data_IF_397792434734
#
_entry.id   IF_397792434734
#
_cell.length_a   1.000
_cell.length_b   1.000
_cell.length_c   1.000
_cell.angle_alpha   90.00
_cell.angle_beta   90.00
_cell.angle_gamma   90.00
#
_symmetry.space_group_name_H-M   'P 1'
#
loop_
_entity.id
_entity.type
_entity.pdbx_description
1 polymer ?
#
# COMPACT_ATOMS: atom_id res chain seq x y z
N UNK A 1 -5.94 -16.65 -23.72
CA UNK A 1 -4.23 -16.53 -23.09
C UNK A 1 -4.13 -16.83 -21.64
N UNK A 2 -3.57 -17.26 -21.26
CA UNK A 2 -3.84 -17.52 -19.71
C UNK A 2 -2.86 -16.20 -19.08
N UNK A 3 -3.33 -15.82 -18.44
CA UNK A 3 -3.02 -14.43 -17.53
C UNK A 3 -1.32 -14.16 -17.07
N UNK A 4 -0.84 -14.16 -17.10
CA UNK A 4 0.75 -14.08 -16.76
C UNK A 4 0.73 -13.46 -14.90
N UNK A 5 0.47 -14.38 -13.76
CA UNK A 5 0.35 -13.91 -12.79
C UNK A 5 1.39 -12.96 -12.48
N UNK A 6 1.41 -11.80 -12.35
CA UNK A 6 2.39 -10.93 -11.75
C UNK A 6 3.68 -11.27 -10.63
N UNK A 7 2.67 -11.58 -9.62
CA UNK A 7 3.32 -12.32 -7.93
C UNK A 7 3.87 -13.87 -8.00
N UNK A 8 3.88 -14.29 -9.33
CA UNK A 8 4.48 -15.76 -8.84
C UNK A 8 5.48 -15.72 -7.88
N UNK A 9 5.89 -16.75 -6.86
CA UNK A 9 6.32 -16.70 -5.81
C UNK A 9 6.48 -16.00 -5.36
N UNK A 10 5.77 -14.51 -5.00
CA UNK A 10 5.89 -13.81 -4.18
C UNK A 10 5.27 -14.40 -2.88
N UNK A 11 5.80 -13.79 -1.80
CA UNK A 11 5.24 -13.57 -0.49
C UNK A 11 4.83 -12.62 0.41
N UNK A 12 3.27 -12.37 0.46
CA UNK A 12 3.09 -11.29 0.61
C UNK A 12 2.44 -11.16 2.35
N UNK A 13 3.38 -10.03 3.20
CA UNK A 13 2.62 -9.93 4.59
C UNK A 13 1.37 -8.63 4.30
N UNK A 14 0.19 -8.97 4.71
CA UNK A 14 -0.73 -8.23 5.08
C UNK A 14 -1.20 -7.68 6.76
N UNK A 15 -1.29 -7.05 7.16
CA UNK A 15 -1.56 -6.27 8.28
C UNK A 15 -2.62 -5.55 7.93
N UNK A 16 -3.70 -6.08 9.04
CA UNK A 16 -5.23 -5.61 8.89
C UNK A 16 -5.88 -6.13 8.10
N UNK A 17 -5.73 -7.49 7.68
CA UNK A 17 -6.02 -8.40 6.62
C UNK A 17 -7.55 -8.58 6.97
N UNK A 18 -7.87 -8.75 7.63
CA UNK A 18 -9.41 -8.97 8.17
C UNK A 18 -10.08 -8.46 7.89
N UNK A 19 -10.63 -7.21 7.48
CA UNK A 19 -11.51 -6.25 6.25
C UNK A 19 -11.00 -5.37 5.70
N UNK A 20 -11.74 -4.97 5.05
CA UNK A 20 -11.63 -3.29 4.64
C UNK A 20 -10.96 -3.81 3.21
N UNK A 21 -9.82 -2.61 3.66
CA UNK A 21 -8.74 -2.46 2.31
C UNK A 21 -7.71 -3.40 2.49
N UNK A 22 -7.67 -4.16 3.79
CA UNK A 22 -6.50 -5.04 3.66
C UNK A 22 -7.15 -6.25 3.44
N UNK A 23 -8.19 -6.91 3.76
CA UNK A 23 -9.32 -8.16 2.82
C UNK A 23 -9.21 -8.32 1.31
N UNK A 24 -9.51 -7.06 0.65
CA UNK A 24 -9.70 -6.49 -0.70
C UNK A 24 -7.61 -6.63 -1.33
N UNK A 25 -6.93 -6.41 -0.72
CA UNK A 25 -5.44 -6.41 -1.18
C UNK A 25 -5.00 -7.90 -1.26
N UNK A 26 -5.40 -8.59 0.00
CA UNK A 26 -5.31 -9.63 0.38
C UNK A 26 -5.74 -10.76 -0.73
N UNK A 27 -7.29 -10.65 -1.50
CA UNK A 27 -7.69 -11.26 -2.44
C UNK A 27 -7.29 -11.06 -3.55
N UNK A 28 -6.92 -9.66 -3.83
CA UNK A 28 -6.30 -9.13 -5.01
C UNK A 28 -4.67 -9.89 -5.25
N UNK A 29 -4.04 -9.66 -4.05
CA UNK A 29 -1.97 -10.47 -4.30
C UNK A 29 -2.48 -11.80 -4.19
N UNK A 30 -3.88 -12.52 -3.97
CA UNK A 30 -3.70 -13.92 -4.38
C UNK A 30 -3.97 -14.25 -5.48
N UNK A 31 -4.79 -13.68 -5.94
CA UNK A 31 -5.57 -13.44 -7.36
C UNK A 31 -4.16 -13.08 -8.55
N UNK A 32 -2.85 -12.29 -8.09
CA UNK A 32 -1.99 -12.39 -8.89
C UNK A 32 -0.81 -13.64 -8.54
N UNK A 33 -0.89 -14.36 -7.88
CA UNK A 33 -0.12 -16.10 -7.57
C UNK A 33 0.61 -15.86 -6.55
N UNK A 34 0.44 -14.39 -5.47
CA UNK A 34 1.68 -14.18 -4.39
C UNK A 34 0.83 -15.39 -2.88
N UNK A 35 1.59 -15.92 -2.44
CA UNK A 35 1.65 -16.70 -1.28
C UNK A 35 1.21 -15.27 -0.33
N UNK A 36 0.09 -15.83 0.30
CA UNK A 36 -0.77 -14.47 1.26
C UNK A 36 -0.46 -14.81 2.94
N UNK A 37 0.47 -14.27 3.86
CA UNK A 37 0.75 -14.08 5.28
C UNK A 37 -0.42 -13.45 5.69
N UNK A 38 -1.85 -13.25 6.00
CA UNK A 38 -2.87 -12.45 6.12
C UNK A 38 -2.94 -12.50 8.16
N UNK A 39 -2.03 -10.71 8.39
CA UNK A 39 -2.24 -10.94 9.65
C UNK A 39 -3.51 -9.57 9.93
N UNK A 40 -4.34 -10.33 11.45
CA UNK A 40 -4.72 -8.91 11.70
C UNK A 40 -4.91 -9.07 13.12
N UNK A 41 -5.58 -7.76 14.26
CA UNK A 41 -5.88 -8.24 15.62
C UNK A 41 -6.95 -9.12 15.72
N UNK A 42 -8.19 -9.51 14.80
CA UNK A 42 -8.91 -10.26 14.98
C UNK A 42 -8.33 -11.84 14.33
N UNK A 43 -8.09 -12.59 15.09
CA UNK A 43 -7.68 -13.89 14.06
C UNK A 43 -8.86 -14.58 13.62
N UNK A 44 -9.98 -14.84 14.13
CA UNK A 44 -11.21 -15.03 13.37
C UNK A 44 -11.23 -14.48 12.01
N UNK A 45 -11.42 -13.13 11.59
CA UNK A 45 -11.20 -12.57 10.37
C UNK A 45 -10.24 -12.64 9.54
N UNK A 46 -9.01 -12.63 10.12
CA UNK A 46 -8.08 -13.16 9.76
C UNK A 46 -8.07 -14.49 8.61
N UNK A 47 -8.87 -15.53 9.48
CA UNK A 47 -8.80 -16.89 9.20
C UNK A 47 -9.96 -16.76 7.62
N UNK A 48 -11.23 -16.30 8.19
CA UNK A 48 -12.13 -15.91 7.25
C UNK A 48 -11.28 -15.38 6.13
N UNK A 49 -10.51 -14.55 5.91
CA UNK A 49 -9.92 -13.86 4.56
C UNK A 49 -9.22 -14.94 3.66
N UNK A 50 -8.57 -15.42 5.01
CA UNK A 50 -7.59 -16.76 4.08
C UNK A 50 -8.70 -17.73 3.42
N UNK A 51 -9.74 -18.19 4.16
CA UNK A 51 -10.71 -19.08 3.31
C UNK A 51 -11.03 -18.82 1.94
N UNK A 52 -11.08 -17.64 1.93
CA UNK A 52 -11.67 -16.54 0.44
C UNK A 52 -10.19 -16.53 -0.46
N UNK A 53 -9.08 -16.74 0.13
CA UNK A 53 -7.99 -17.22 -0.82
C UNK A 53 -7.85 -19.02 -1.34
N UNK A 54 -9.00 -19.24 -0.77
CA UNK A 54 -9.14 -21.01 -0.97
C UNK A 54 -7.73 -21.56 -0.37
N UNK A 55 -7.13 -20.72 1.12
CA UNK A 55 -6.24 -21.09 1.98
C UNK A 55 -7.31 -22.34 2.81
N UNK A 56 -6.20 -23.34 3.63
CA UNK A 56 -7.13 -23.71 4.71
C UNK A 56 -7.24 -22.66 5.59
N UNK A 57 -8.54 -22.46 6.23
CA UNK A 57 -8.77 -21.82 7.05
C UNK A 57 -9.12 -21.94 8.69
N UNK A 58 -8.12 -22.85 8.61
CA UNK A 58 -7.94 -23.95 9.80
C UNK A 58 -7.22 -22.98 11.01
N UNK A 59 -7.71 -23.17 12.40
CA UNK A 59 -7.27 -22.75 13.67
C UNK A 59 -5.18 -23.10 14.11
N UNK A 60 -5.21 -23.99 13.25
CA UNK A 60 -3.29 -24.37 12.89
C UNK A 60 -2.64 -23.94 11.76
N UNK A 61 -1.30 -23.10 12.18
CA UNK A 61 -0.45 -22.84 10.99
C UNK A 61 -0.07 -24.04 10.56
N UNK A 62 -1.02 -24.34 9.09
CA UNK A 62 -0.13 -25.64 8.86
C UNK A 62 0.84 -25.86 7.84
N UNK A 63 1.83 -25.80 8.00
CA UNK A 63 3.09 -25.79 7.11
C UNK A 63 2.51 -26.49 5.42
N UNK A 64 2.67 -25.34 4.72
CA UNK A 64 2.88 -25.51 3.28
C UNK A 64 1.57 -25.61 2.48
N UNK A 65 0.37 -24.39 3.41
CA UNK A 65 -0.74 -23.89 2.96
C UNK A 65 -0.16 -22.75 2.18
N UNK A 66 -1.05 -22.23 1.07
CA UNK A 66 -0.39 -21.37 -0.27
C UNK A 66 -0.99 -20.02 0.54
N UNK A 67 -1.88 -20.15 1.84
CA UNK A 67 -2.02 -18.39 2.06
C UNK A 67 -2.14 -19.47 3.97
N UNK A 68 -1.77 -17.96 4.98
CA UNK A 68 -1.65 -18.73 6.15
C UNK A 68 -2.47 -17.28 6.89
N UNK A 69 -3.02 -17.44 8.01
CA UNK A 69 -3.83 -16.40 8.74
C UNK A 69 -3.12 -16.10 10.30
N UNK A 70 -2.35 -15.31 10.53
CA UNK A 70 -1.54 -14.45 11.89
C UNK A 70 -2.54 -13.65 12.63
N UNK A 71 -2.10 -13.81 14.27
CA UNK A 71 -2.84 -12.79 14.98
C UNK A 71 -1.68 -11.83 15.71
N UNK A 72 -1.50 -10.51 15.56
CA UNK A 72 -0.76 -9.43 15.69
C UNK A 72 -1.57 -8.05 16.22
N UNK A 73 -1.31 -7.76 17.41
CA UNK A 73 -1.48 -6.02 17.45
C UNK A 73 -0.22 -5.46 16.95
N UNK A 74 0.06 -4.79 16.18
CA UNK A 74 0.77 -4.06 15.28
C UNK A 74 1.63 -2.41 16.54
N UNK A 75 1.08 -2.66 16.99
CA UNK A 75 1.50 -1.40 18.29
C UNK A 75 1.98 -1.72 18.91
N UNK A 76 2.48 -2.98 19.56
CA UNK A 76 3.33 -3.82 20.30
C UNK A 76 4.30 -4.46 19.22
N UNK A 77 6.08 -3.90 19.77
CA UNK A 77 7.05 -4.43 18.89
C UNK A 77 7.38 -5.70 19.09
N UNK A 78 7.00 -6.66 20.69
CA UNK A 78 7.29 -7.82 20.94
C UNK A 78 6.00 -8.31 20.03
N UNK A 79 4.89 -8.09 19.57
CA UNK A 79 4.07 -9.14 18.79
C UNK A 79 4.29 -8.91 17.33
N UNK A 80 5.04 -7.79 16.95
CA UNK A 80 5.55 -7.42 15.24
C UNK A 80 6.45 -8.27 14.88
N UNK A 81 7.57 -8.65 16.18
CA UNK A 81 8.71 -9.28 15.94
C UNK A 81 8.67 -10.97 16.19
N UNK A 82 7.54 -11.24 16.76
CA UNK A 82 7.35 -12.78 16.98
C UNK A 82 6.14 -13.05 15.39
N UNK A 83 5.28 -12.12 14.71
CA UNK A 83 4.35 -12.25 13.83
C UNK A 83 5.68 -12.12 12.23
N UNK A 84 6.78 -11.51 12.15
CA UNK A 84 7.53 -12.04 11.23
C UNK A 84 8.28 -13.15 11.37
N UNK A 85 8.72 -13.70 12.88
CA UNK A 85 9.36 -15.02 13.13
C UNK A 85 8.47 -16.40 12.83
N UNK A 86 7.19 -15.69 13.22
CA UNK A 86 6.21 -17.09 12.48
C UNK A 86 6.05 -17.10 11.22
N UNK A 87 5.77 -16.14 10.85
CA UNK A 87 5.62 -15.90 9.14
C UNK A 87 6.88 -16.72 8.31
N UNK A 88 8.45 -16.40 8.75
CA UNK A 88 9.77 -16.77 8.09
C UNK A 88 9.56 -18.36 8.61
N UNK A 89 9.34 -18.98 9.63
CA UNK A 89 8.78 -20.24 10.20
C UNK A 89 8.13 -21.05 9.50
N UNK A 90 6.58 -20.21 9.46
CA UNK A 90 5.68 -21.01 8.25
C UNK A 90 6.23 -21.17 6.86
N UNK A 91 6.61 -20.07 6.16
CA UNK A 91 6.99 -20.39 4.48
C UNK A 91 8.42 -20.25 4.26
N UNK A 92 9.51 -20.64 5.47
CA UNK A 92 10.56 -20.63 4.95
C UNK A 92 11.51 -19.37 4.42
N UNK A 93 10.88 -18.25 4.42
CA UNK A 93 11.35 -17.01 3.73
C UNK A 93 11.18 -15.81 3.89
N UNK A 94 11.30 -14.79 3.78
CA UNK A 94 11.07 -13.43 4.23
C UNK A 94 9.58 -13.19 3.44
N UNK A 95 8.93 -12.64 3.74
CA UNK A 95 8.16 -11.66 3.22
C UNK A 95 8.88 -10.29 2.00
N UNK A 96 8.43 -10.53 0.97
CA UNK A 96 9.23 -9.89 -0.36
C UNK A 96 8.21 -8.90 -0.48
N UNK A 97 6.75 -8.68 -0.39
CA UNK A 97 5.49 -8.01 -0.30
C UNK A 97 5.40 -7.69 0.82
N UNK A 98 4.94 -6.28 1.71
CA UNK A 98 4.46 -6.05 2.97
C UNK A 98 3.78 -4.77 2.82
N UNK A 99 2.71 -5.11 3.19
CA UNK A 99 1.22 -4.25 2.75
C UNK A 99 0.52 -3.73 4.36
N UNK A 100 1.45 -2.50 5.10
CA UNK A 100 0.49 -2.16 6.35
C UNK A 100 -0.97 -1.49 6.28
N UNK A 101 -2.11 -2.66 6.33
CA UNK A 101 -3.16 -1.94 6.24
C UNK A 101 -4.20 -1.53 7.70
N UNK A 102 -3.25 -2.16 8.55
CA UNK A 102 -4.10 -2.35 9.92
C UNK A 102 -4.13 -0.10 10.55
N UNK A 103 -5.22 -0.32 10.93
CA UNK A 103 -5.63 1.22 11.48
C UNK A 103 -6.71 1.00 11.72
N UNK A 104 -6.94 2.61 12.84
CA UNK A 104 -8.45 3.15 13.37
C UNK A 104 -8.38 4.15 13.51
N UNK A 105 -9.65 4.75 13.84
CA UNK A 105 -10.00 5.88 14.05
C UNK A 105 -10.90 6.55 15.34
N UNK A 106 -10.31 7.45 15.91
CA UNK A 106 -11.16 7.92 17.18
C UNK A 106 -11.57 9.27 16.78
N UNK A 107 -11.96 9.63 16.04
CA UNK A 107 -12.62 10.75 15.89
C UNK A 107 -13.20 11.78 17.24
N UNK A 108 -12.81 13.05 17.16
CA UNK A 108 -13.11 13.96 18.04
C UNK A 108 -12.46 14.92 18.17
N UNK A 109 -13.32 16.40 18.48
CA UNK A 109 -12.91 17.75 17.86
C UNK A 109 -11.52 18.00 18.75
N UNK A 110 -10.83 18.79 18.41
CA UNK A 110 -9.39 18.97 18.74
C UNK A 110 -9.47 19.50 20.54
N UNK A 111 -10.54 20.60 20.61
CA UNK A 111 -11.04 20.69 22.43
C UNK A 111 -11.47 19.91 23.24
N UNK A 112 -11.66 18.78 22.95
CA UNK A 112 -12.21 17.71 23.73
C UNK A 112 -11.50 16.64 23.36
N UNK A 113 -10.51 15.93 22.59
CA UNK A 113 -9.80 15.12 22.20
C UNK A 113 -9.09 14.68 23.42
N UNK A 114 -9.27 13.07 23.98
CA UNK A 114 -8.30 12.87 24.99
C UNK A 114 -7.02 12.20 24.76
N UNK A 115 -6.09 12.33 25.59
CA UNK A 115 -4.74 12.01 25.06
C UNK A 115 -4.76 10.07 25.11
N UNK A 116 -5.76 9.75 25.44
CA UNK A 116 -5.99 7.97 25.29
C UNK A 116 -6.11 8.13 23.55
N UNK A 117 -7.32 8.77 23.57
CA UNK A 117 -7.36 9.03 21.91
C UNK A 117 -6.60 9.26 21.00
N UNK A 118 -6.05 10.12 21.32
CA UNK A 118 -4.59 10.58 20.45
C UNK A 118 -3.40 9.49 20.64
N UNK A 119 -2.92 9.03 21.38
CA UNK A 119 -2.12 7.95 21.65
C UNK A 119 -2.28 6.64 21.03
N UNK A 120 -3.60 5.82 21.49
CA UNK A 120 -3.98 5.24 20.77
C UNK A 120 -4.18 4.92 18.89
N UNK A 121 -4.84 6.05 18.44
CA UNK A 121 -4.70 6.55 17.28
C UNK A 121 -3.15 6.44 16.65
N UNK A 122 -1.86 7.15 17.34
CA UNK A 122 -0.78 7.55 17.17
C UNK A 122 0.60 5.59 16.82
N UNK A 123 -0.30 5.13 18.36
CA UNK A 123 0.36 3.85 18.65
C UNK A 123 -0.38 2.69 17.32
N UNK A 124 -1.02 2.48 17.12
CA UNK A 124 -1.44 1.95 15.83
C UNK A 124 -1.57 2.23 14.35
N UNK A 125 -1.62 3.78 14.09
CA UNK A 125 -1.26 4.05 12.64
C UNK A 125 -0.28 4.91 12.17
N UNK A 126 0.59 4.83 12.97
CA UNK A 126 1.98 5.15 12.90
C UNK A 126 2.64 4.62 13.51
N UNK A 127 3.03 4.67 14.59
CA UNK A 127 3.83 3.14 15.51
C UNK A 127 3.79 2.45 14.90
N UNK A 128 2.86 1.75 15.02
CA UNK A 128 2.29 0.21 14.13
C UNK A 128 3.16 -0.24 12.83
N UNK A 129 2.67 1.01 12.48
CA UNK A 129 3.41 1.25 10.26
C UNK A 129 5.13 1.22 11.02
N UNK A 130 5.77 1.74 11.86
CA UNK A 130 6.63 2.36 11.84
C UNK A 130 8.07 0.53 11.96
N UNK A 131 6.99 -0.18 13.33
CA UNK A 131 7.33 -1.31 13.93
C UNK A 131 7.53 -2.68 12.99
N UNK A 132 6.28 -2.44 12.05
CA UNK A 132 5.99 -3.35 10.77
C UNK A 132 7.16 -3.34 10.04
N UNK A 133 7.35 -1.77 9.50
CA UNK A 133 8.39 -1.40 8.06
C UNK A 133 9.96 -2.14 8.80
N UNK A 134 10.09 -1.70 9.57
CA UNK A 134 11.67 -1.77 10.62
C UNK A 134 11.69 -3.33 10.50
N UNK A 135 10.60 -4.46 11.21
CA UNK A 135 11.03 -5.71 11.30
C UNK A 135 11.12 -6.29 9.71
N UNK A 136 9.87 -6.00 8.97
CA UNK A 136 10.71 -6.23 7.58
C UNK A 136 11.37 -6.06 6.98
N UNK A 137 12.04 -4.62 7.17
CA UNK A 137 13.59 -4.34 6.30
C UNK A 137 14.15 -5.39 6.99
N UNK A 138 14.42 -5.00 7.90
CA UNK A 138 15.42 -6.40 8.39
C UNK A 138 15.48 -7.94 8.14
N UNK A 139 14.20 -8.50 8.29
CA UNK A 139 14.16 -9.58 7.72
C UNK A 139 15.15 -9.58 6.51
N UNK A 140 14.27 -8.86 5.16
CA UNK A 140 14.60 -8.86 3.84
C UNK A 140 16.03 -8.42 3.94
N UNK A 141 16.54 -7.66 4.23
CA UNK A 141 18.32 -7.62 4.77
C UNK A 141 19.15 -8.40 4.91
N UNK A 142 18.67 -8.89 6.21
CA UNK A 142 19.40 -10.11 6.85
C UNK A 142 19.16 -11.68 5.62
N UNK A 143 18.38 -11.48 5.34
CA UNK A 143 17.83 -12.69 4.24
C UNK A 143 18.53 -12.43 2.48
N UNK A 144 19.26 -11.55 2.47
CA UNK A 144 20.05 -10.75 1.06
C UNK A 144 18.89 -10.64 -0.13
N UNK A 145 17.41 -10.50 0.36
CA UNK A 145 16.20 -10.75 -0.29
C UNK A 145 16.00 -9.02 -0.71
N UNK A 146 15.44 -8.88 -2.11
CA UNK A 146 14.84 -7.58 -2.24
C UNK A 146 13.14 -7.63 -2.06
N UNK A 147 12.56 -6.43 -2.43
CA UNK A 147 11.26 -6.41 -1.85
C UNK A 147 10.36 -5.03 -1.88
N UNK A 148 8.95 -5.05 -1.43
CA UNK A 148 8.53 -4.02 -1.44
C UNK A 148 7.33 -3.70 -0.42
N UNK A 149 7.80 -2.26 0.25
CA UNK A 149 7.07 -2.21 1.33
C UNK A 149 6.16 -1.00 1.15
N UNK A 150 4.65 -1.56 1.37
CA UNK A 150 3.72 -0.46 0.94
C UNK A 150 2.44 -0.41 2.14
N UNK A 151 2.66 1.45 2.61
CA UNK A 151 2.02 1.33 3.55
C UNK A 151 0.49 2.83 3.20
N UNK A 152 -0.71 2.02 4.11
CA UNK A 152 -1.39 2.58 3.68
C UNK A 152 -2.08 3.86 4.32
N UNK A 153 -1.69 5.11 4.16
CA UNK A 153 -2.01 6.60 4.41
C UNK A 153 -3.39 6.75 4.26
N UNK A 154 -3.58 8.33 3.72
CA UNK A 154 -4.54 8.49 3.50
C UNK A 154 -5.03 9.85 2.58
N UNK A 155 -5.84 10.38 1.97
CA UNK A 155 -5.42 12.02 2.03
C UNK A 155 -5.57 13.25 2.93
N UNK A 156 -6.57 12.65 4.12
CA UNK A 156 -6.62 13.16 5.41
C UNK A 156 -5.00 13.46 5.58
N UNK A 157 -4.26 12.11 5.38
CA UNK A 157 -2.42 12.97 6.30
C UNK A 157 -1.77 14.30 5.65
N UNK A 158 -2.83 14.62 3.86
CA UNK A 158 -2.02 15.62 3.33
C UNK A 158 -2.57 16.95 3.50
N UNK A 159 -4.09 16.69 3.53
CA UNK A 159 -5.38 17.79 3.75
C UNK A 159 -5.84 18.24 5.31
N UNK A 160 -5.68 17.24 5.85
CA UNK A 160 -6.51 17.14 7.32
C UNK A 160 -8.12 16.50 7.18
N UNK A 161 -8.97 16.60 8.39
CA UNK A 161 -10.13 16.46 8.03
C UNK A 161 -10.53 16.98 9.17
N UNK A 162 -11.97 17.21 9.58
CA UNK A 162 -12.01 17.68 11.03
C UNK A 162 -12.58 16.82 11.73
N UNK A 163 -12.55 16.52 13.16
CA UNK A 163 -12.49 15.87 13.98
C UNK A 163 -11.46 14.84 14.03
N UNK A 164 -10.47 14.99 13.16
CA UNK A 164 -9.58 13.58 12.62
C UNK A 164 -7.89 13.97 13.22
N UNK A 165 -7.80 14.78 13.97
CA UNK A 165 -6.74 15.69 14.50
C UNK A 165 -5.31 14.66 14.66
N UNK A 166 -5.60 13.36 15.33
CA UNK A 166 -4.70 12.54 15.39
C UNK A 166 -4.67 11.16 13.91
N UNK A 167 -5.86 11.11 13.92
CA UNK A 167 -5.87 10.46 12.41
C UNK A 167 -5.30 11.12 11.27
N UNK A 168 -5.38 12.28 11.09
CA UNK A 168 -4.83 13.08 10.08
C UNK A 168 -2.79 13.44 10.76
N UNK A 169 -2.64 13.17 11.36
CA UNK A 169 -1.57 13.50 11.91
C UNK A 169 -0.58 12.16 11.55
N UNK A 170 -1.14 11.38 12.22
CA UNK A 170 -0.55 9.51 12.17
C UNK A 170 -0.34 9.11 10.79
N UNK A 171 -1.63 9.68 9.45
CA UNK A 171 -1.27 9.70 8.33
C UNK A 171 -0.35 10.31 7.77
N UNK A 172 -0.48 11.36 8.32
CA UNK A 172 1.01 12.67 7.51
C UNK A 172 2.33 12.14 7.77
N UNK A 173 2.38 11.27 9.31
CA UNK A 173 3.72 10.67 9.84
C UNK A 173 3.98 9.90 8.85
N UNK A 174 3.56 8.93 8.09
CA UNK A 174 3.20 7.42 7.72
C UNK A 174 4.00 7.97 6.06
N UNK A 175 3.17 9.48 5.56
CA UNK A 175 4.35 9.50 4.57
C UNK A 175 5.93 10.14 4.46
N UNK A 176 6.00 10.77 5.71
CA UNK A 176 7.24 10.98 5.83
C UNK A 176 8.15 9.81 6.36
N UNK A 177 7.43 9.12 7.12
CA UNK A 177 8.12 7.84 7.33
C UNK A 177 8.78 7.05 6.05
N UNK A 178 7.74 6.69 5.00
CA UNK A 178 8.17 5.87 4.12
C UNK A 178 9.02 6.44 2.83
N UNK A 179 8.99 8.27 3.12
CA UNK A 179 9.85 8.43 2.14
C UNK A 179 11.42 8.57 2.96
N UNK A 180 11.35 8.73 4.09
CA UNK A 180 12.67 8.15 4.81
C UNK A 180 13.30 6.69 4.44
N UNK A 181 12.46 6.00 4.88
CA UNK A 181 12.35 4.56 4.57
C UNK A 181 13.28 3.92 3.01
N UNK A 182 12.49 4.92 2.32
CA UNK A 182 12.71 4.50 0.76
C UNK A 182 13.97 5.39 0.03
N UNK A 183 14.44 6.04 1.23
CA UNK A 183 15.83 6.65 0.91
C UNK A 183 17.34 5.56 0.97
N UNK A 184 16.86 5.06 2.92
CA UNK A 184 17.39 4.55 3.64
C UNK A 184 17.90 2.70 2.73
N UNK A 185 16.62 2.29 2.34
CA UNK A 185 16.75 1.08 2.22
C UNK A 185 16.71 0.81 0.80
N UNK A 186 16.64 1.89 0.20
CA UNK A 186 17.12 1.80 -1.76
C UNK A 186 18.54 0.87 -1.69
N UNK A 187 19.55 1.35 -1.58
CA UNK A 187 20.72 0.51 -1.42
C UNK A 187 20.53 -0.93 -1.18
N UNK A 188 19.36 -1.40 -0.44
CA UNK A 188 19.38 -3.26 0.27
C UNK A 188 18.32 -3.56 -1.52
N UNK A 189 17.91 -2.56 -2.20
CA UNK A 189 16.69 -3.29 -3.27
C UNK A 189 15.50 -3.46 -2.85
N UNK A 190 15.25 -2.64 -1.91
CA UNK A 190 13.58 -2.31 -1.22
C UNK A 190 13.38 -1.30 -1.28
N UNK A 191 11.78 -1.32 -2.35
CA UNK A 191 10.99 -0.16 -2.34
C UNK A 191 10.08 0.60 -0.77
N UNK A 192 9.76 1.32 -0.80
CA UNK A 192 8.48 1.83 0.24
C UNK A 192 8.26 2.75 -0.20
N UNK A 193 6.57 2.79 -0.49
CA UNK A 193 5.54 3.57 -1.14
C UNK A 193 4.44 3.76 -0.10
N UNK A 194 3.82 4.86 -0.72
CA UNK A 194 2.98 5.48 0.54
C UNK A 194 1.74 5.34 -0.56
N UNK A 195 0.64 5.08 -0.19
CA UNK A 195 -1.25 4.82 -0.60
C UNK A 195 -1.66 5.47 -0.39
N UNK A 196 -2.18 7.00 -0.76
CA UNK A 196 -3.41 7.69 -0.57
C UNK A 196 -4.34 7.42 -0.86
N UNK A 197 -5.48 6.48 0.00
CA UNK A 197 -6.94 6.74 -0.74
C UNK A 197 -7.57 7.60 -0.23
N UNK A 198 -8.79 8.23 -0.84
CA UNK A 198 -9.73 9.06 -0.47
C UNK A 198 -10.89 8.44 0.17
N UNK A 199 -12.07 8.56 -0.40
CA UNK A 199 -12.99 8.00 1.04
C UNK A 199 -13.10 6.58 0.02
N UNK A 200 -13.19 5.48 0.93
CA UNK A 200 -13.37 3.95 0.45
C UNK A 200 -14.46 3.53 0.89
N UNK A 201 -15.45 2.92 0.40
CA UNK A 201 -16.46 2.32 1.02
C UNK A 201 -16.00 1.34 2.12
N UNK A 202 -15.92 1.08 3.24
CA UNK A 202 -15.28 0.25 4.05
C UNK A 202 -16.06 0.54 5.29
N UNK A 203 -15.88 -0.74 6.42
CA UNK A 203 -16.52 -1.13 7.72
C UNK A 203 -15.90 0.56 8.66
N UNK A 204 -15.14 1.12 8.43
CA UNK A 204 -14.41 2.21 8.76
C UNK A 204 -15.31 3.60 8.52
N UNK A 205 -15.61 3.28 6.88
CA UNK A 205 -16.23 5.25 6.39
C UNK A 205 -18.04 4.60 6.45
N UNK A 206 -18.32 3.30 7.25
CA UNK A 206 -19.83 3.16 7.46
C UNK A 206 -20.45 3.75 8.63
N UNK A 207 -19.15 4.10 9.26
CA UNK A 207 -19.75 4.86 10.58
C UNK A 207 -19.95 6.36 10.54
N UNK A 208 -19.95 6.99 9.44
CA UNK A 208 -20.11 8.10 9.31
C UNK A 208 -21.26 8.49 8.54
N UNK A 209 -22.21 9.45 8.85
CA UNK A 209 -23.43 9.67 8.79
C UNK A 209 -23.65 10.23 7.35
N UNK A 210 -24.35 9.52 6.66
CA UNK A 210 -24.40 9.58 4.88
C UNK A 210 -24.81 11.04 4.35
N UNK A 211 -25.60 11.96 4.99
CA UNK A 211 -24.99 13.50 5.15
C UNK A 211 -24.14 14.17 4.45
N UNK A 212 -22.97 13.41 5.57
CA UNK A 212 -21.45 14.07 5.53
C UNK A 212 -20.80 13.46 4.48
N UNK A 213 -21.32 12.24 4.42
CA UNK A 213 -20.04 11.38 3.17
C UNK A 213 -21.24 12.04 1.71
N UNK A 214 -21.98 12.40 1.81
CA UNK A 214 -22.83 12.98 0.65
C UNK A 214 -22.00 14.51 0.15
N UNK A 215 -21.94 15.24 1.16
CA UNK A 215 -21.58 16.61 1.17
C UNK A 215 -20.24 16.15 0.67
N UNK A 216 -19.56 15.34 1.99
CA UNK A 216 -18.23 15.42 1.32
C UNK A 216 -17.52 14.52 -0.30
N UNK A 217 -18.54 13.82 -1.26
CA UNK A 217 -18.80 12.99 -1.93
C UNK A 217 -19.31 14.53 -3.19
N UNK A 218 -19.72 15.42 -2.78
CA UNK A 218 -20.23 16.45 -3.42
C UNK A 218 -18.65 17.55 -3.45
N UNK A 219 -18.28 17.77 -2.61
CA UNK A 219 -17.00 19.12 -2.20
C UNK A 219 -15.82 18.38 -3.12
N UNK A 220 -15.90 17.00 -3.46
CA UNK A 220 -14.34 16.24 -3.54
C UNK A 220 -14.48 16.67 -5.15
N UNK A 221 -16.04 16.23 -5.97
CA UNK A 221 -16.02 16.30 -7.15
C UNK A 221 -16.13 17.89 -7.92
N UNK A 222 -16.19 18.65 -7.32
CA UNK A 222 -16.54 20.44 -7.51
C UNK A 222 -15.08 20.89 -7.20
N UNK A 223 -14.40 20.61 -6.58
CA UNK A 223 -12.90 21.15 -5.94
C UNK A 223 -11.45 20.07 -7.30
N UNK A 224 -11.80 19.08 -8.05
CA UNK A 224 -11.04 18.33 -8.19
C UNK A 224 -11.63 17.50 -9.49
N UNK A 225 -11.16 17.19 -10.86
CA UNK A 225 -11.53 16.26 -11.70
C UNK A 225 -11.50 14.56 -11.37
N UNK A 226 -12.15 14.76 -10.51
CA UNK A 226 -12.27 12.85 -10.33
C UNK A 226 -13.73 12.86 -10.88
N UNK A 227 -14.33 11.56 -12.13
CA UNK A 227 -15.18 11.30 -12.08
C UNK A 227 -15.73 10.15 -11.47
N UNK A 228 -17.21 10.18 -10.47
CA UNK A 228 -17.83 9.64 -9.73
C UNK A 228 -17.95 7.89 -10.68
N UNK A 229 -17.90 6.85 -9.53
CA UNK A 229 -18.27 5.49 -9.84
C UNK A 229 -19.11 4.99 -9.08
N UNK A 230 -20.13 4.54 -9.57
CA UNK A 230 -21.10 3.90 -8.80
C UNK A 230 -20.46 2.42 -8.46
N UNK A 231 -20.89 1.70 -7.11
CA UNK A 231 -20.53 0.67 -6.55
C UNK A 231 -20.90 -0.35 -7.06
N UNK A 232 -22.19 -0.81 -7.69
CA UNK A 232 -23.17 -1.70 -7.77
C UNK A 232 -22.23 -2.66 -8.95
N UNK A 233 -21.07 -2.60 -9.34
CA UNK A 233 -20.61 -3.38 -10.41
C UNK A 233 -19.13 -3.80 -10.02
N UNK A 234 -18.71 -4.06 -8.52
CA UNK A 234 -17.35 -4.32 -8.08
C UNK A 234 -16.31 -3.44 -7.78
N UNK A 235 -15.64 -3.70 -7.34
CA UNK A 235 -14.18 -2.73 -6.45
C UNK A 235 -13.67 -2.17 -8.04
N UNK A 236 -13.98 -0.95 -8.11
CA UNK A 236 -13.66 0.02 -8.82
C UNK A 236 -12.36 0.94 -8.24
N UNK A 237 -11.05 0.88 -8.04
CA UNK A 237 -9.97 1.84 -7.54
C UNK A 237 -9.82 3.08 -8.57
N UNK A 238 -10.34 4.84 -8.41
CA UNK A 238 -10.54 5.31 -9.00
C UNK A 238 -10.29 6.68 -8.32
N UNK A 239 -9.60 6.43 -7.07
CA UNK A 239 -8.45 7.78 -6.51
C UNK A 239 -7.50 7.50 -5.99
N UNK A 240 -6.47 7.18 -6.32
CA UNK A 240 -5.35 6.61 -5.71
C UNK A 240 -3.88 7.40 -5.85
N UNK A 241 -3.81 8.46 -5.30
CA UNK A 241 -2.04 9.06 -4.59
C UNK A 241 -1.59 7.88 -4.90
N UNK A 242 -0.42 7.55 -5.22
CA UNK A 242 0.81 6.75 -4.84
C UNK A 242 2.17 7.65 -5.18
N UNK A 243 2.48 8.03 -3.78
CA UNK A 243 3.68 8.46 -3.46
C UNK A 243 5.09 7.11 -3.86
N UNK A 244 5.58 7.25 -5.10
CA UNK A 244 6.49 6.41 -5.38
C UNK A 244 8.15 7.07 -5.40
N UNK A 245 8.79 7.28 -4.33
CA UNK A 245 10.50 7.49 -4.18
C UNK A 245 11.10 6.23 -4.55
N UNK A 246 11.31 6.13 -5.90
CA UNK A 246 12.47 5.42 -6.06
C UNK A 246 13.86 6.06 -6.53
N UNK A 247 14.78 5.77 -5.29
CA UNK A 247 15.92 6.07 -5.15
C UNK A 247 16.95 5.00 -6.47
N UNK A 248 16.76 5.46 -7.27
CA UNK A 248 17.87 4.87 -8.39
C UNK A 248 19.52 6.10 -8.03
N UNK A 249 19.97 5.28 -7.50
CA UNK A 249 21.67 6.01 -7.47
C UNK A 249 22.48 4.97 -7.91
N UNK A 250 22.87 5.29 -9.25
CA UNK A 250 24.40 5.54 -9.79
C UNK A 250 24.12 5.59 -11.44
N UNK A 251 24.56 7.27 -11.21
CA UNK A 251 24.89 7.68 -12.68
C UNK A 251 25.99 7.69 -13.56
N UNK A 252 27.41 7.18 -12.53
CA UNK A 252 28.69 7.27 -12.49
C UNK A 252 29.41 6.13 -13.58
N UNK A 253 28.77 4.66 -14.52
CA UNK A 253 29.50 4.03 -15.21
C UNK A 253 28.52 4.10 -16.68
N UNK A 254 29.02 5.06 -17.61
CA UNK A 254 29.49 4.79 -18.80
C UNK A 254 29.77 6.03 -19.38
N UNK A 255 31.37 5.59 -19.33
CA UNK A 255 32.04 6.65 -19.85
C UNK A 255 32.26 6.80 -21.37
N UNK A 256 31.95 7.56 -22.38
CA UNK A 256 32.19 8.37 -23.78
C UNK A 256 31.79 8.45 -25.26
N UNK A 257 31.85 8.88 -25.98
CA UNK A 257 30.74 9.36 -26.94
C UNK A 257 30.87 9.29 -27.97
N UNK A 258 29.34 10.13 -28.57
CA UNK A 258 30.16 10.69 -30.20
C UNK A 258 28.31 11.33 -30.86
N UNK A 259 28.83 12.15 -31.82
CA UNK A 259 27.86 13.44 -31.97
C UNK A 259 26.95 13.02 -33.26
N UNK A 260 26.02 13.64 -33.94
CA UNK A 260 25.87 14.65 -35.39
C UNK A 260 24.69 14.34 -35.54
N UNK A 261 23.94 15.39 -35.62
CA UNK A 261 23.50 16.01 -36.51
C UNK A 261 22.70 16.02 -37.47
N UNK A 262 21.26 16.61 -37.90
CA UNK A 262 20.60 16.73 -38.95
C UNK A 262 18.72 16.97 -39.07
N UNK A 263 18.15 17.92 -39.72
CA UNK A 263 16.96 17.70 -39.25
C UNK A 263 16.49 17.90 -40.50
N UNK A 264 14.99 18.25 -40.84
CA UNK A 264 13.90 17.37 -41.35
C UNK A 264 13.46 17.93 -42.48
N UNK A 265 12.00 16.85 -42.65
CA UNK A 265 11.44 17.09 -44.14
C UNK A 265 9.88 16.33 -43.61
N UNK A 266 8.83 16.77 -43.79
CA UNK A 266 7.41 16.33 -44.05
C UNK A 266 7.09 15.52 -45.00
N UNK A 267 6.25 14.61 -45.36
CA UNK A 267 4.81 14.55 -44.89
C UNK A 267 4.56 13.04 -45.10
N UNK A 268 2.76 13.05 -45.26
CA UNK A 268 1.75 12.22 -44.89
C UNK A 268 1.61 10.89 -43.84
N UNK A 269 0.41 11.26 -42.49
CA UNK A 269 0.19 10.49 -41.77
C UNK A 269 -0.96 10.32 -41.81
N UNK A 270 -1.77 9.12 -42.56
CA UNK A 270 -3.24 8.60 -41.81
C UNK A 270 -3.21 6.96 -42.52
N UNK A 271 -2.79 5.80 -41.93
CA UNK A 271 -2.65 5.59 -40.16
C UNK A 271 -2.32 3.98 -40.65
N UNK A 272 -1.64 3.90 -39.71
CA UNK A 272 -0.82 1.99 -38.93
C UNK A 272 -1.08 1.55 -38.38
N UNK A 273 -1.45 0.00 -37.73
CA UNK A 273 -1.65 -0.45 -37.18
C UNK A 273 -0.37 -0.49 -36.77
N UNK A 274 0.49 -1.47 -35.34
CA UNK A 274 1.30 -1.98 -35.13
C UNK A 274 1.50 -2.67 -33.77
N UNK A 275 1.73 -3.73 -33.76
CA UNK A 275 2.61 -4.82 -32.63
C UNK A 275 2.53 -5.02 -31.80
N UNK A 276 3.13 -6.22 -30.77
CA UNK A 276 3.04 -6.43 -29.42
C UNK A 276 4.30 -5.64 -28.62
N UNK A 277 3.34 -5.01 -27.73
CA UNK A 277 4.70 -5.12 -26.62
C UNK A 277 3.50 -4.58 -25.62
N UNK A 278 4.20 -5.87 -24.37
CA UNK A 278 3.70 -5.37 -22.83
C UNK A 278 3.91 -3.92 -22.22
N UNK A 279 3.26 -4.20 -20.78
CA UNK A 279 3.72 -3.45 -19.77
C UNK A 279 2.57 -2.77 -18.74
N UNK A 280 2.50 -2.65 -17.99
CA UNK A 280 1.55 -2.64 -16.50
C UNK A 280 2.11 -1.11 -16.10
N UNK A 281 1.37 -0.26 -16.53
CA UNK A 281 1.19 1.87 -16.51
C UNK A 281 1.03 1.67 -14.81
N UNK A 282 2.54 1.85 -14.43
CA UNK A 282 2.82 2.56 -12.92
C UNK A 282 2.64 4.24 -13.58
N UNK A 283 1.86 4.70 -13.26
CA UNK A 283 1.53 6.13 -13.30
C UNK A 283 2.89 7.06 -12.55
N UNK A 284 3.11 7.17 -13.52
CA UNK A 284 4.32 8.20 -13.57
C UNK A 284 4.10 9.89 -13.38
N UNK A 285 3.87 10.41 -11.82
CA UNK A 285 3.48 11.60 -12.19
C UNK A 285 4.89 12.70 -12.94
N UNK A 286 4.18 12.92 -14.47
CA UNK A 286 4.23 14.28 -15.11
C UNK A 286 5.16 15.33 -14.38
N UNK A 287 6.31 15.65 -13.81
CA UNK A 287 6.97 16.68 -13.78
C UNK A 287 5.82 17.86 -14.47
N UNK A 288 5.46 18.78 -14.66
CA UNK A 288 5.20 19.83 -15.36
C UNK A 288 6.29 20.44 -16.27
N UNK A 289 6.77 20.05 -17.14
CA UNK A 289 8.01 20.71 -17.55
C UNK A 289 7.01 21.88 -18.08
N UNK A 290 6.64 23.19 -17.37
CA UNK A 290 6.78 24.86 -18.18
C UNK A 290 8.19 24.67 -18.43
N UNK A 291 8.24 25.07 -20.00
CA UNK A 291 9.84 25.24 -20.58
C UNK A 291 10.77 26.45 -20.38
N UNK A 292 12.35 26.69 -20.18
CA UNK A 292 12.45 27.59 -20.43
C UNK A 292 12.95 27.60 -21.81
N UNK A 293 12.46 29.49 -22.03
CA UNK A 293 13.04 30.27 -22.78
C UNK A 293 14.07 30.81 -21.88
#
# INVERSE_FOLDING_TARGET
>A
MASQLRLRSALALVTGAGSGIGRAVSVRLAREGATVAACDLDRAAACETVCLLGGQGSEEVAPGGAHAAFQADVSEAGAVRCLLEQVQACFSRPPSVVVSCAGITRDEFLLHMSEDDWDRVIAVNLKGIFLVTQAAAQALVSSGCHGSIINISSITGKVGNMGQTNYAASKAGVIGLTQTAARELGRHGIRCNSVLPGFITTPMTQKVPQQVLDKMWQMWLHSWHLKTVDTSQGPQWKSLEVFSCNCLTDPGLCSLPHHSTGPPADEDSEFPGYKRGGSVWLWNAEYGRQGCL
#
